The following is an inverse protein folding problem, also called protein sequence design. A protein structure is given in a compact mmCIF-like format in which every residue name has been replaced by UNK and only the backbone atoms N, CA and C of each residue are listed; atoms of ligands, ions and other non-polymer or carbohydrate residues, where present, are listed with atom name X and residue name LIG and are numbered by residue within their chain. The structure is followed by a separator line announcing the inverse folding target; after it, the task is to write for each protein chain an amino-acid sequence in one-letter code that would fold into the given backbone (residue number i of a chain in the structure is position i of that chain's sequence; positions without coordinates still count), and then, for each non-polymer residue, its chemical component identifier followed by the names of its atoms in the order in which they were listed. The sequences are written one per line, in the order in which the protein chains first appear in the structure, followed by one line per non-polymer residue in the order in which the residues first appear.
data_IF_478217523083
#
_entry.id   IF_478217523083
#
_cell.length_a   1.000
_cell.length_b   1.000
_cell.length_c   1.000
_cell.angle_alpha   90.00
_cell.angle_beta   90.00
_cell.angle_gamma   90.00
#
_symmetry.space_group_name_H-M   'P 1'
#
loop_
_entity.id
_entity.type
_entity.pdbx_description
1 polymer ?
#
# COMPACT_ATOMS: atom_id res chain seq x y z
N UNK A 1 3.04 11.59 59.55
CA UNK A 1 1.91 11.54 59.83
C UNK A 1 1.42 12.68 60.32
N UNK A 2 -0.16 12.97 59.15
CA UNK A 2 -1.32 13.82 59.42
C UNK A 2 -1.96 14.05 57.81
N UNK A 3 -2.46 13.33 56.99
CA UNK A 3 -3.96 12.72 56.97
C UNK A 3 -4.94 13.98 56.01
N UNK A 4 -5.09 13.66 55.23
CA UNK A 4 -6.59 13.97 54.27
C UNK A 4 -7.30 14.85 55.18
N UNK A 5 -8.08 15.65 54.66
CA UNK A 5 -9.55 16.13 54.95
C UNK A 5 -9.70 16.57 53.28
N UNK A 6 -10.41 15.64 52.90
CA UNK A 6 -11.37 16.26 51.60
C UNK A 6 -12.62 17.26 52.47
N UNK A 7 -12.28 18.34 52.36
CA UNK A 7 -13.71 18.97 52.66
C UNK A 7 -14.10 19.39 51.25
N UNK A 8 -15.24 18.54 50.95
CA UNK A 8 -16.59 19.17 49.88
C UNK A 8 -16.52 20.88 49.59
N UNK A 9 -15.59 20.82 48.74
CA UNK A 9 -15.86 22.38 48.02
C UNK A 9 -16.79 22.75 46.86
N UNK A 10 -17.99 22.92 46.91
CA UNK A 10 -18.62 22.61 45.72
C UNK A 10 -18.87 23.23 44.70
N UNK A 11 -17.73 23.62 44.01
CA UNK A 11 -17.04 24.29 43.30
C UNK A 11 -16.40 23.32 42.27
N UNK A 12 -16.23 22.15 42.28
CA UNK A 12 -15.41 20.91 41.34
C UNK A 12 -16.66 20.47 40.92
N UNK A 13 -18.25 21.08 40.59
CA UNK A 13 -18.81 20.23 39.98
C UNK A 13 -19.28 21.16 38.52
N UNK A 14 -18.64 22.40 38.54
CA UNK A 14 -19.25 22.90 37.57
C UNK A 14 -17.55 23.63 36.23
N UNK A 15 -16.49 22.68 36.95
CA UNK A 15 -15.53 22.79 35.94
C UNK A 15 -16.20 22.44 34.10
N UNK A 16 -17.02 23.32 33.28
CA UNK A 16 -17.36 22.74 32.64
C UNK A 16 -15.96 22.69 31.66
N UNK A 17 -15.46 21.85 30.58
CA UNK A 17 -14.85 21.86 29.38
C UNK A 17 -14.11 22.01 29.40
N UNK A 18 -12.76 21.95 30.24
CA UNK A 18 -11.32 22.35 29.60
C UNK A 18 -11.14 22.07 28.27
N UNK A 19 -11.16 23.14 27.53
CA UNK A 19 -11.64 22.54 25.86
C UNK A 19 -10.27 21.93 25.63
N UNK A 20 -10.74 20.63 24.73
CA UNK A 20 -9.80 20.58 23.46
C UNK A 20 -9.65 21.35 22.50
N UNK A 21 -8.21 21.77 22.45
CA UNK A 21 -8.08 22.27 21.38
C UNK A 21 -8.51 21.55 20.09
N UNK A 22 -9.53 21.43 19.85
CA UNK A 22 -10.23 21.14 18.19
C UNK A 22 -9.36 20.96 16.91
N UNK A 23 -8.90 20.07 17.05
CA UNK A 23 -7.81 19.71 15.67
C UNK A 23 -8.28 19.75 14.79
N UNK A 24 -8.07 20.92 13.54
CA UNK A 24 -8.80 21.26 12.77
C UNK A 24 -8.38 20.41 11.77
N UNK A 25 -9.54 20.04 10.55
CA UNK A 25 -9.69 19.15 9.72
C UNK A 25 -8.75 19.17 8.34
N UNK A 26 -8.31 20.39 8.35
CA UNK A 26 -6.71 20.56 7.84
C UNK A 26 -5.35 20.07 8.80
N UNK A 27 -5.37 20.11 10.07
CA UNK A 27 -4.06 19.71 10.79
C UNK A 27 -4.52 18.23 10.63
N UNK A 28 -5.59 17.68 10.60
CA UNK A 28 -5.25 16.05 11.12
C UNK A 28 -4.90 16.03 9.57
N UNK A 29 -4.83 16.63 8.22
CA UNK A 29 -5.19 15.91 6.92
C UNK A 29 -3.63 16.14 6.88
N UNK A 30 -3.23 17.43 7.58
CA UNK A 30 -1.48 17.40 6.83
C UNK A 30 -0.53 16.62 7.76
N UNK A 31 -1.11 16.31 8.76
CA UNK A 31 -0.46 14.91 9.80
C UNK A 31 -0.59 13.70 9.13
N UNK A 32 -1.60 13.37 8.68
CA UNK A 32 -1.70 12.10 8.23
C UNK A 32 -1.05 12.19 6.29
N UNK A 33 -1.18 12.94 5.74
CA UNK A 33 -0.09 13.29 4.62
C UNK A 33 1.40 12.94 4.74
N UNK A 34 1.80 13.29 6.33
CA UNK A 34 3.53 13.32 6.64
C UNK A 34 3.84 11.98 7.21
N UNK A 35 2.74 10.39 7.20
CA UNK A 35 2.61 9.47 7.45
C UNK A 35 3.44 8.77 6.63
N UNK A 36 4.57 7.89 6.32
CA UNK A 36 4.71 6.91 5.67
C UNK A 36 3.76 5.53 5.78
N UNK A 37 3.00 5.46 6.06
CA UNK A 37 2.30 4.01 6.49
C UNK A 37 0.83 4.22 7.11
N UNK A 38 0.19 3.99 6.81
CA UNK A 38 -1.01 3.89 7.32
C UNK A 38 -1.66 3.70 8.90
N UNK A 39 -2.09 4.26 10.03
CA UNK A 39 -1.90 4.68 10.89
C UNK A 39 -3.02 5.00 11.71
N UNK A 40 -2.92 4.32 12.83
CA UNK A 40 -3.99 4.48 14.00
C UNK A 40 -4.56 5.75 14.19
N UNK A 41 -5.80 5.94 14.81
CA UNK A 41 -6.45 7.41 15.38
C UNK A 41 -5.62 8.05 16.62
N UNK A 42 -5.28 6.80 17.42
CA UNK A 42 -4.26 7.18 18.72
C UNK A 42 -2.67 7.61 18.37
N UNK A 43 -2.38 6.58 16.95
CA UNK A 43 -1.36 7.16 16.63
C UNK A 43 -0.84 8.80 16.20
N UNK A 44 -1.72 8.88 15.29
CA UNK A 44 -2.52 10.23 14.31
C UNK A 44 -2.42 11.29 15.17
N UNK A 45 -3.03 10.99 16.93
CA UNK A 45 -3.27 11.67 17.88
C UNK A 45 -1.56 12.10 17.98
N UNK A 46 -1.20 10.93 18.80
CA UNK A 46 0.35 11.56 18.90
C UNK A 46 1.50 11.87 17.97
N UNK A 47 1.08 12.00 16.51
CA UNK A 47 1.75 12.65 15.95
C UNK A 47 1.49 14.08 15.83
N UNK A 48 0.27 14.68 15.76
CA UNK A 48 -0.18 16.14 16.10
C UNK A 48 0.21 16.72 17.14
N UNK A 49 -0.13 16.56 18.46
CA UNK A 49 0.47 16.32 19.70
C UNK A 49 2.39 16.29 19.36
N UNK A 50 3.14 15.87 19.37
CA UNK A 50 4.06 16.04 18.30
C UNK A 50 4.72 17.08 17.56
N UNK A 51 3.86 16.94 16.70
CA UNK A 51 4.08 18.48 15.75
C UNK A 51 4.01 19.90 16.43
N UNK A 52 2.58 20.04 17.38
CA UNK A 52 2.33 21.13 18.18
C UNK A 52 3.33 21.61 19.11
N UNK A 53 3.64 20.76 20.30
CA UNK A 53 4.83 20.44 20.77
C UNK A 53 5.85 20.69 20.08
N UNK A 54 6.82 20.47 19.05
CA UNK A 54 7.63 20.95 18.25
C UNK A 54 7.15 22.65 17.62
N UNK A 55 6.27 22.73 17.22
CA UNK A 55 5.94 24.31 16.82
C UNK A 55 6.14 25.22 17.88
N UNK A 56 6.23 24.82 19.21
CA UNK A 56 6.22 25.56 20.64
C UNK A 56 7.27 25.83 21.19
N UNK A 57 8.56 26.11 20.70
CA UNK A 57 9.94 26.44 21.17
C UNK A 57 10.60 26.97 22.50
N UNK A 58 9.11 27.91 23.26
CA UNK A 58 9.41 28.17 24.36
C UNK A 58 8.54 27.96 25.53
N UNK A 59 8.22 27.20 25.68
CA UNK A 59 6.99 26.20 26.79
C UNK A 59 8.02 25.87 28.04
N UNK A 60 7.84 27.14 28.87
CA UNK A 60 8.42 26.71 30.21
C UNK A 60 7.36 25.72 30.81
N UNK A 61 7.99 24.85 31.97
CA UNK A 61 7.18 24.59 33.07
C UNK A 61 5.96 24.62 33.62
N UNK A 62 5.33 26.06 33.47
CA UNK A 62 4.22 26.55 33.82
C UNK A 62 3.16 27.13 32.72
N UNK A 63 3.72 26.88 31.40
CA UNK A 63 2.75 26.70 30.49
C UNK A 63 1.77 25.28 30.56
N UNK A 64 0.57 25.78 30.67
CA UNK A 64 -0.26 24.98 29.68
C UNK A 64 0.24 23.91 28.75
N UNK A 65 0.36 22.65 29.02
CA UNK A 65 0.90 21.84 27.80
C UNK A 65 -0.34 22.10 26.57
N UNK A 66 -1.64 22.46 26.83
CA UNK A 66 -2.89 22.45 25.86
C UNK A 66 -3.39 21.40 26.16
N UNK A 67 -4.53 20.64 26.03
CA UNK A 67 -5.40 19.88 25.99
C UNK A 67 -4.99 19.35 24.93
N UNK A 68 -4.61 17.75 25.46
CA UNK A 68 -4.31 16.95 24.22
C UNK A 68 -5.43 16.46 23.49
N UNK A 69 -5.00 15.91 21.76
CA UNK A 69 -5.74 15.82 21.02
C UNK A 69 -6.36 14.15 21.45
N UNK A 70 -7.75 13.59 21.58
CA UNK A 70 -8.27 12.90 21.66
C UNK A 70 -8.07 11.98 20.57
N UNK A 71 -8.30 10.44 20.83
CA UNK A 71 -8.19 9.40 19.44
C UNK A 71 -9.46 9.66 18.92
N UNK A 72 -10.50 10.23 19.75
CA UNK A 72 -12.20 9.67 19.60
C UNK A 72 -12.33 11.28 18.54
N UNK A 73 -11.60 12.26 18.88
CA UNK A 73 -11.60 14.14 18.13
C UNK A 73 -10.65 13.41 16.91
N UNK A 74 -10.32 13.14 17.02
CA UNK A 74 -8.98 12.61 15.55
C UNK A 74 -10.03 11.41 14.75
N UNK A 75 -10.80 10.65 15.14
CA UNK A 75 -11.67 9.82 14.85
C UNK A 75 -12.70 10.42 13.84
N UNK A 76 -13.48 11.16 14.62
CA UNK A 76 -14.26 12.34 14.10
C UNK A 76 -13.92 12.90 12.90
N UNK A 77 -12.96 13.46 12.88
CA UNK A 77 -12.13 14.11 11.69
C UNK A 77 -11.47 13.51 10.47
N UNK A 78 -11.17 12.04 10.55
CA UNK A 78 -11.64 11.14 9.79
C UNK A 78 -11.94 10.48 8.75
N UNK A 79 -13.31 10.62 9.54
CA UNK A 79 -14.65 10.48 8.79
C UNK A 79 -15.21 11.54 7.97
N UNK A 80 -14.87 12.74 8.52
CA UNK A 80 -15.29 13.80 7.61
C UNK A 80 -14.44 13.65 6.58
N UNK A 81 -13.02 13.46 6.67
CA UNK A 81 -11.95 13.68 5.27
C UNK A 81 -12.13 12.68 4.78
N UNK A 82 -12.81 11.49 5.18
CA UNK A 82 -13.08 10.23 4.50
C UNK A 82 -14.24 10.66 3.46
N UNK A 83 -15.37 10.94 3.59
CA UNK A 83 -16.61 11.44 3.39
C UNK A 83 -16.04 12.40 2.10
N UNK A 84 -15.53 13.32 2.10
CA UNK A 84 -14.74 13.99 1.08
C UNK A 84 -13.55 13.48 0.70
N UNK A 85 -13.21 12.22 0.71
CA UNK A 85 -12.54 11.46 -0.23
C UNK A 85 -10.98 11.47 -0.77
N UNK A 86 -10.88 12.09 1.17
CA UNK A 86 -8.87 12.92 1.12
C UNK A 86 -8.18 11.61 1.54
N UNK A 87 -8.74 11.03 2.94
CA UNK A 87 -8.11 9.55 3.32
C UNK A 87 -9.38 8.30 3.13
N UNK A 88 -8.93 7.09 3.30
CA UNK A 88 -9.40 6.37 3.83
C UNK A 88 -8.79 5.22 4.92
N UNK A 89 -10.00 4.50 5.59
CA UNK A 89 -9.95 3.93 6.65
C UNK A 89 -10.05 2.47 6.22
N UNK A 90 -9.45 1.39 6.51
CA UNK A 90 -9.63 0.39 6.17
C UNK A 90 -9.05 -0.61 7.41
N UNK A 91 -9.33 -2.03 7.38
CA UNK A 91 -9.26 -2.60 8.23
C UNK A 91 -7.21 -3.71 7.82
N UNK A 92 -6.31 -3.83 8.78
CA UNK A 92 -5.26 -4.48 8.32
C UNK A 92 -4.98 -4.92 7.64
N UNK A 93 -6.18 -6.41 7.21
CA UNK A 93 -5.91 -7.33 6.59
C UNK A 93 -6.27 -6.53 5.32
N UNK A 94 -7.46 -6.03 4.76
CA UNK A 94 -7.56 -5.03 3.49
C UNK A 94 -6.30 -3.55 2.83
N UNK A 95 -5.65 -3.42 3.93
CA UNK A 95 -4.09 -2.88 3.48
C UNK A 95 -3.57 -3.89 2.74
N UNK A 96 -3.01 -5.14 3.55
CA UNK A 96 -2.40 -5.94 3.13
C UNK A 96 -2.82 -6.49 1.56
N UNK A 97 -4.50 -6.82 2.04
CA UNK A 97 -4.81 -6.89 0.09
C UNK A 97 -4.61 -6.19 -0.71
N UNK A 98 -4.63 -4.92 -0.67
CA UNK A 98 -4.20 -3.66 -1.19
C UNK A 98 -2.36 -3.54 -1.23
N UNK A 99 -1.76 -4.60 -0.93
CA UNK A 99 -0.43 -4.64 -1.08
C UNK A 99 -0.16 -3.53 -0.31
N UNK A 100 -0.22 -2.70 0.76
CA UNK A 100 0.29 -1.70 1.23
C UNK A 100 0.43 -2.43 2.85
N UNK A 101 2.05 -2.23 3.16
CA UNK A 101 2.35 -2.98 4.28
C UNK A 101 1.82 -2.00 5.64
N UNK A 102 1.11 -1.93 6.53
CA UNK A 102 0.92 -0.82 7.70
C UNK A 102 1.98 -1.20 8.35
N UNK A 103 3.45 -1.81 8.14
CA UNK A 103 4.04 -1.75 9.47
C UNK A 103 3.46 -2.81 10.59
N UNK A 104 4.85 -2.57 11.50
CA UNK A 104 3.41 -3.14 12.97
C UNK A 104 3.05 -1.73 13.58
N UNK A 105 1.84 -1.49 13.91
CA UNK A 105 0.99 -0.95 14.66
C UNK A 105 1.24 -1.30 16.12
N UNK A 106 1.45 0.08 16.72
CA UNK A 106 1.67 0.13 18.46
C UNK A 106 0.26 -0.69 18.96
N UNK A 107 -0.45 -0.05 18.40
CA UNK A 107 -1.70 -0.01 19.02
C UNK A 107 -2.86 -0.59 17.38
N UNK A 108 -3.37 -1.73 18.20
CA UNK A 108 -4.08 -2.45 17.30
C UNK A 108 -5.49 -1.80 17.32
N UNK A 109 -6.01 -0.84 16.89
CA UNK A 109 -7.55 -0.11 16.33
C UNK A 109 -7.93 -0.90 15.23
N UNK A 110 -9.10 -0.90 15.09
CA UNK A 110 -9.96 -1.74 14.17
C UNK A 110 -9.92 -1.08 12.69
N UNK A 111 -9.52 -0.10 12.43
CA UNK A 111 -9.14 0.79 11.23
C UNK A 111 -7.69 1.58 11.24
N UNK A 112 -6.77 1.67 9.99
CA UNK A 112 -5.74 2.20 10.09
C UNK A 112 -6.58 3.14 8.65
N UNK A 113 -5.60 4.77 8.75
CA UNK A 113 -5.99 5.56 8.06
C UNK A 113 -4.78 6.12 7.60
N UNK A 114 -5.10 6.67 5.64
CA UNK A 114 -4.01 6.79 5.22
C UNK A 114 -4.33 8.03 4.28
N UNK A 115 -3.58 8.85 2.72
CA UNK A 115 -4.46 9.54 2.28
C UNK A 115 -4.43 9.19 0.98
N UNK A 116 -5.73 9.50 0.11
CA UNK A 116 -5.82 8.40 -0.81
C UNK A 116 -5.32 9.34 -2.19
N UNK A 117 -4.20 9.90 -1.97
CA UNK A 117 -2.94 10.36 -3.10
C UNK A 117 -1.87 9.50 -3.17
N UNK A 118 -1.46 9.11 -1.66
CA UNK A 118 -0.44 8.29 -1.58
C UNK A 118 -0.73 7.02 -1.83
N UNK A 119 -1.86 6.33 -1.53
CA UNK A 119 -2.78 5.29 -2.25
C UNK A 119 -2.29 5.16 -3.94
N UNK A 120 -3.23 6.08 -4.79
CA UNK A 120 -3.08 5.99 -6.06
C UNK A 120 -1.88 5.85 -6.14
N UNK A 121 -0.61 6.33 -5.69
CA UNK A 121 0.61 6.35 -6.21
C UNK A 121 0.91 5.29 -5.92
N UNK A 122 0.74 4.36 -4.66
CA UNK A 122 1.54 3.70 -4.67
C UNK A 122 0.98 2.26 -5.14
N UNK A 123 -0.02 2.47 -6.06
CA UNK A 123 -1.23 1.54 -7.01
C UNK A 123 -0.30 2.03 -8.16
N UNK A 124 -0.45 3.40 -8.70
CA UNK A 124 0.13 3.23 -9.72
C UNK A 124 1.92 2.98 -10.19
N UNK A 125 2.62 2.90 -9.60
CA UNK A 125 3.90 2.57 -9.43
C UNK A 125 3.88 1.30 -10.03
N UNK A 126 2.40 0.49 -9.48
CA UNK A 126 2.87 -1.04 -9.77
C UNK A 126 1.89 -1.39 -11.36
N UNK A 127 1.24 -0.75 -11.45
CA UNK A 127 0.43 -1.06 -12.98
C UNK A 127 1.55 -0.90 -14.03
N UNK A 128 2.68 0.15 -13.89
CA UNK A 128 3.58 0.22 -14.59
C UNK A 128 4.74 -1.10 -14.80
N UNK A 129 4.82 -1.74 -13.61
CA UNK A 129 5.72 -3.19 -13.51
C UNK A 129 4.78 -4.09 -14.37
N UNK A 130 3.53 -4.12 -14.17
CA UNK A 130 3.10 -5.04 -14.40
C UNK A 130 2.95 -5.18 -16.45
N UNK A 131 2.62 -3.59 -16.56
CA UNK A 131 2.79 -3.39 -18.05
C UNK A 131 3.76 -4.01 -18.36
N UNK A 132 4.76 -3.34 -18.08
CA UNK A 132 6.14 -3.83 -18.28
C UNK A 132 6.78 -5.40 -18.98
N UNK A 133 6.54 -6.35 -17.65
CA UNK A 133 6.30 -7.30 -17.63
C UNK A 133 5.45 -8.36 -19.16
N UNK A 134 4.22 -7.95 -19.00
CA UNK A 134 3.42 -7.88 -19.85
C UNK A 134 3.90 -7.88 -21.14
N UNK A 135 4.60 -6.74 -21.73
CA UNK A 135 4.67 -6.33 -22.81
C UNK A 135 6.56 -7.18 -23.17
N UNK A 136 6.84 -7.16 -22.01
CA UNK A 136 8.27 -8.33 -22.09
C UNK A 136 8.00 -9.56 -22.63
N UNK A 137 6.90 -10.02 -22.18
CA UNK A 137 6.35 -11.43 -22.62
C UNK A 137 5.72 -11.39 -23.72
N UNK A 138 4.91 -10.59 -24.24
CA UNK A 138 4.54 -10.52 -25.71
C UNK A 138 5.81 -10.38 -26.20
N UNK A 139 6.81 -9.36 -26.04
CA UNK A 139 7.90 -9.19 -26.83
C UNK A 139 8.98 -10.48 -27.40
N UNK A 140 8.62 -11.43 -26.42
CA UNK A 140 9.45 -12.81 -26.22
C UNK A 140 8.46 -13.83 -27.09
N UNK A 141 7.10 -13.84 -26.88
CA UNK A 141 6.45 -14.60 -27.82
C UNK A 141 6.68 -14.18 -29.31
N UNK A 142 6.75 -12.63 -29.50
CA UNK A 142 6.71 -11.97 -30.96
C UNK A 142 8.03 -12.85 -31.62
N UNK A 143 9.00 -12.83 -30.80
CA UNK A 143 10.35 -13.66 -30.90
C UNK A 143 10.31 -14.82 -31.45
N UNK A 144 9.57 -15.38 -30.33
CA UNK A 144 9.60 -16.97 -30.83
C UNK A 144 8.86 -17.89 -31.95
N UNK A 145 8.00 -16.48 -32.03
CA UNK A 145 6.79 -16.51 -33.58
C UNK A 145 7.68 -16.33 -35.11
N UNK A 146 9.07 -15.35 -34.78
CA UNK A 146 9.67 -15.34 -35.78
C UNK A 146 10.72 -16.41 -35.85
N UNK A 147 11.15 -16.59 -34.49
CA UNK A 147 12.21 -18.02 -34.64
C UNK A 147 11.58 -19.46 -35.36
N UNK A 148 10.47 -19.25 -34.86
CA UNK A 148 9.59 -20.91 -35.21
C UNK A 148 9.09 -20.97 -37.37
N UNK A 149 8.78 -19.24 -37.54
CA UNK A 149 8.88 -19.28 -39.07
C UNK A 149 10.21 -19.25 -39.73
N UNK A 150 11.30 -18.90 -39.09
CA UNK A 150 12.77 -19.07 -39.43
C UNK A 150 12.98 -20.30 -39.11
N UNK A 151 12.42 -21.31 -38.18
CA UNK A 151 12.93 -22.53 -38.39
C UNK A 151 12.05 -23.49 -38.81
N UNK A 152 10.80 -23.23 -39.20
CA UNK A 152 9.96 -23.85 -40.27
C UNK A 152 10.94 -24.02 -41.36
N UNK A 153 11.39 -25.33 -41.96
CA UNK A 153 11.83 -25.62 -43.29
C UNK A 153 10.83 -25.49 -44.38
N UNK A 154 11.01 -24.47 -44.72
CA UNK A 154 10.56 -24.65 -46.17
C UNK A 154 12.12 -24.73 -46.73
N UNK A 155 11.85 -26.59 -47.68
CA UNK A 155 12.68 -27.07 -48.25
C UNK A 155 13.49 -28.24 -47.46
N UNK A 156 13.68 -29.16 -48.14
CA UNK A 156 14.56 -30.42 -48.19
C UNK A 156 14.48 -32.05 -48.08
N UNK A 157 13.55 -32.31 -47.02
CA UNK A 157 13.54 -33.96 -45.97
C UNK A 157 12.49 -34.18 -46.61
N UNK A 158 11.63 -34.17 -48.02
CA UNK A 158 10.66 -35.13 -48.25
C UNK A 158 11.54 -35.76 -49.12
N UNK A 159 12.73 -35.79 -50.04
CA UNK A 159 13.23 -36.37 -51.37
C UNK A 159 14.11 -37.33 -50.36
N UNK A 160 14.30 -37.42 -49.40
CA UNK A 160 15.56 -38.22 -48.42
C UNK A 160 14.74 -39.49 -48.19
N UNK A 161 13.22 -39.19 -47.44
CA UNK A 161 12.69 -40.34 -46.82
C UNK A 161 12.15 -41.24 -47.85
N UNK A 162 11.21 -40.35 -48.67
CA UNK A 162 10.77 -41.27 -50.31
C UNK A 162 11.95 -42.28 -50.66
N UNK A 163 13.02 -41.75 -51.22
CA UNK A 163 13.94 -42.60 -51.41
C UNK A 163 14.63 -43.69 -50.31
N UNK A 164 14.51 -43.83 -49.08
CA UNK A 164 14.79 -44.43 -48.01
C UNK A 164 13.49 -45.71 -48.04
N UNK A 165 12.48 -45.06 -48.46
CA UNK A 165 11.32 -46.16 -48.37
C UNK A 165 11.48 -46.70 -49.54
N UNK A 166 11.35 -46.34 -50.44
CA UNK A 166 11.89 -47.09 -52.25
C UNK A 166 12.66 -48.06 -52.18
N UNK A 167 14.36 -47.36 -51.09
CA UNK A 167 15.55 -48.63 -51.53
C UNK A 167 15.25 -49.70 -50.72
N UNK A 168 14.19 -49.63 -49.42
CA UNK A 168 13.63 -50.64 -48.86
C UNK A 168 12.57 -51.65 -49.16
N UNK A 169 12.09 -51.01 -50.03
CA UNK A 169 10.99 -51.85 -51.24
C UNK A 169 11.59 -52.75 -52.37
N UNK A 170 12.62 -52.08 -52.83
CA UNK A 170 13.18 -52.55 -54.08
C UNK A 170 15.15 -53.25 -53.27
N UNK A 171 15.04 -53.78 -52.61
CA UNK A 171 16.35 -54.33 -52.23
C UNK A 171 17.41 -54.67 -53.38
N UNK A 172 17.04 -55.15 -54.61
CA UNK A 172 17.52 -55.66 -55.40
C UNK A 172 17.74 -55.06 -56.81
N UNK A 173 16.53 -54.33 -57.08
CA UNK A 173 16.65 -53.16 -58.61
C UNK A 173 17.99 -52.29 -58.54
N UNK A 174 18.87 -52.78 -59.47
CA UNK A 174 20.59 -52.08 -59.49
C UNK A 174 21.73 -53.22 -59.27
N UNK A 175 21.09 -54.14 -58.59
CA UNK A 175 22.30 -55.20 -58.64
C UNK A 175 22.30 -55.62 -59.89
N UNK A 176 23.43 -54.95 -61.24
CA UNK A 176 23.43 -56.04 -61.69
C UNK A 176 23.90 -57.28 -61.88
N UNK A 177 23.40 -57.90 -62.50
CA UNK A 177 23.88 -59.44 -62.58
C UNK A 177 25.08 -59.97 -63.17
N UNK A 178 26.07 -60.15 -63.00
CA UNK A 178 27.52 -60.70 -63.58
C UNK A 178 27.48 -60.96 -65.21
#
# INVERSE_FOLDING_TARGET
MRRCACVACMTCVTRKRGGAVDASREEILTVVESLALPASPEEIADAVDAVRVRARPRLTEFDDPGACVTAEAVLGLLRELEESGQVKGYARDVWVGLWVDPGRTVRPTGLLWWPVSKWREAAGHRVQPDLAKIRREEEARREEERIERQSSPGFGWGKTWEKVLWDAEHPYEGLDPL
#
